data_IF_693016319726
#
_entry.id   IF_693016319726
#
_cell.length_a   1.000
_cell.length_b   1.000
_cell.length_c   1.000
_cell.angle_alpha   90.00
_cell.angle_beta   90.00
_cell.angle_gamma   90.00
#
_symmetry.space_group_name_H-M   'P 1'
#
loop_
_entity.id
_entity.type
_entity.pdbx_description
1 polymer ?
#
# COMPACT_ATOMS: atom_id res chain seq x y z
N UNK A 1 -12.50 9.53 18.10
CA UNK A 1 -12.63 9.00 16.80
C UNK A 1 -11.33 9.34 16.52
N UNK A 2 -11.41 8.68 15.35
CA UNK A 2 -10.59 8.42 14.68
C UNK A 2 -9.85 9.79 13.10
N UNK A 3 -9.57 9.97 13.34
CA UNK A 3 -9.41 12.04 12.08
C UNK A 3 -8.90 10.90 11.31
N UNK A 4 -9.59 10.81 10.14
CA UNK A 4 -9.73 9.73 8.43
C UNK A 4 -9.87 10.94 7.72
N UNK A 5 -8.72 10.22 6.50
CA UNK A 5 -8.74 11.77 5.87
C UNK A 5 -8.27 10.83 4.08
N UNK A 6 -9.21 11.05 3.35
CA UNK A 6 -9.46 10.60 1.93
C UNK A 6 -8.47 11.75 0.89
N UNK A 7 -7.58 10.99 0.02
CA UNK A 7 -6.68 11.90 -0.77
C UNK A 7 -6.22 10.92 -2.00
N UNK A 8 -5.58 11.48 -2.94
CA UNK A 8 -4.67 11.04 -3.71
C UNK A 8 -3.37 11.07 -3.96
N UNK A 9 -2.58 10.77 -4.00
CA UNK A 9 -1.00 11.16 -3.85
C UNK A 9 -0.45 10.12 -4.64
N UNK A 10 0.59 10.96 -5.45
CA UNK A 10 1.64 10.02 -6.75
C UNK A 10 2.90 8.98 -6.07
N UNK A 11 3.03 8.14 -6.46
CA UNK A 11 4.09 7.24 -5.90
C UNK A 11 4.75 6.90 -6.81
N UNK A 12 6.03 6.52 -6.86
CA UNK A 12 7.10 6.26 -8.25
C UNK A 12 7.27 5.22 -7.87
N UNK A 13 7.37 4.13 -8.49
CA UNK A 13 7.31 2.90 -8.20
C UNK A 13 8.72 2.11 -9.21
N UNK A 14 9.33 1.31 -8.97
CA UNK A 14 9.91 -0.20 -10.50
C UNK A 14 9.22 -1.28 -10.18
N UNK A 15 9.36 -2.14 -10.71
CA UNK A 15 8.49 -3.45 -10.51
C UNK A 15 8.82 -3.98 -9.26
N UNK A 16 9.88 -4.18 -9.07
CA UNK A 16 10.10 -4.86 -7.16
C UNK A 16 9.87 -4.06 -5.99
N UNK A 17 9.40 -2.35 -6.20
CA UNK A 17 8.85 -1.90 -5.43
C UNK A 17 7.01 -2.53 -5.41
N UNK A 18 7.00 -2.13 -6.96
CA UNK A 18 4.99 -3.05 -6.77
C UNK A 18 5.42 -4.33 -5.90
N UNK A 19 5.97 -5.07 -6.58
CA UNK A 19 5.98 -6.24 -6.08
C UNK A 19 5.67 -6.38 -4.57
N UNK A 20 6.68 -5.40 -3.81
CA UNK A 20 6.66 -5.25 -2.23
C UNK A 20 5.65 -4.35 -1.57
N UNK A 21 4.87 -3.35 -2.28
CA UNK A 21 3.82 -2.43 -2.21
C UNK A 21 2.61 -3.97 -2.44
N UNK A 22 2.31 -4.84 -3.53
CA UNK A 22 1.28 -5.58 -2.99
C UNK A 22 1.47 -6.39 -2.06
N UNK A 23 2.43 -7.03 -1.65
CA UNK A 23 2.85 -8.05 -0.61
C UNK A 23 2.18 -7.42 0.85
N UNK A 24 2.76 -6.03 0.92
CA UNK A 24 3.07 -5.32 2.33
C UNK A 24 1.34 -5.27 2.58
N UNK A 25 0.33 -4.64 1.41
CA UNK A 25 -1.19 -4.54 1.35
C UNK A 25 -2.10 -5.71 1.93
N UNK A 26 -1.30 -6.92 1.42
CA UNK A 26 -1.67 -8.29 1.49
C UNK A 26 -1.54 -8.75 3.04
N UNK A 27 -0.30 -9.02 3.36
CA UNK A 27 -0.07 -8.99 4.34
C UNK A 27 -0.40 -8.06 5.87
N UNK A 28 -1.01 -6.75 5.70
CA UNK A 28 -2.08 -5.84 5.99
C UNK A 28 -3.40 -6.68 6.23
N UNK A 29 -3.27 -6.85 5.08
CA UNK A 29 -5.00 -7.77 5.16
C UNK A 29 -5.06 -9.17 5.78
N UNK A 30 -4.10 -10.06 5.47
CA UNK A 30 -4.28 -11.36 6.19
C UNK A 30 -3.79 -11.37 7.62
N UNK A 31 -2.67 -10.21 7.84
CA UNK A 31 -2.49 -11.00 9.05
C UNK A 31 -2.89 -9.53 10.37
N UNK A 32 -3.28 -8.44 9.44
CA UNK A 32 -3.68 -7.18 10.48
C UNK A 32 -4.97 -7.09 10.29
N UNK A 33 -5.24 -7.83 9.41
CA UNK A 33 -7.41 -7.45 9.71
C UNK A 33 -7.94 -8.40 9.61
N UNK A 34 -7.72 -9.62 9.41
CA UNK A 34 -8.40 -10.93 9.06
C UNK A 34 -7.83 -11.57 10.40
N UNK A 35 -6.79 -11.86 10.31
CA UNK A 35 -5.84 -12.88 11.79
C UNK A 35 -5.82 -11.79 12.95
N UNK A 36 -5.42 -10.71 12.68
CA UNK A 36 -5.41 -9.57 13.58
C UNK A 36 -4.38 -10.13 14.99
N UNK A 37 -3.16 -10.43 14.30
CA UNK A 37 -1.98 -11.39 14.76
C UNK A 37 -0.49 -10.04 14.66
N UNK A 38 -0.30 -9.32 15.18
CA UNK A 38 0.66 -8.38 15.59
C UNK A 38 1.85 -8.96 15.36
N UNK A 39 2.50 -10.12 15.69
CA UNK A 39 3.58 -10.92 15.82
C UNK A 39 3.58 -11.17 13.90
N UNK A 40 2.99 -11.88 13.77
CA UNK A 40 2.83 -12.43 12.33
C UNK A 40 2.86 -11.14 11.29
N UNK A 41 1.95 -10.00 11.60
CA UNK A 41 1.96 -9.15 11.11
C UNK A 41 3.44 -8.17 10.64
N UNK A 42 3.78 -8.14 11.81
CA UNK A 42 5.12 -7.66 11.98
C UNK A 42 6.40 -8.48 11.22
N UNK A 43 6.40 -9.71 11.44
CA UNK A 43 7.53 -10.60 11.22
C UNK A 43 6.98 -10.47 9.47
N UNK A 44 5.70 -10.35 8.76
CA UNK A 44 5.72 -10.13 7.29
C UNK A 44 5.56 -8.87 6.67
N UNK A 45 5.57 -7.83 7.72
CA UNK A 45 6.06 -6.63 6.82
C UNK A 45 7.80 -5.96 7.00
N UNK A 46 8.75 -7.03 7.66
CA UNK A 46 9.73 -6.94 7.66
C UNK A 46 10.51 -7.47 5.95
N UNK A 47 9.76 -7.68 5.39
CA UNK A 47 9.78 -8.07 4.26
C UNK A 47 10.03 -7.86 3.06
N UNK A 48 9.03 -6.27 3.12
CA UNK A 48 8.60 -5.28 2.56
C UNK A 48 9.31 -3.76 3.35
N UNK A 49 10.20 -3.70 3.81
CA UNK A 49 10.79 -2.40 4.43
C UNK A 49 10.83 -1.32 3.36
N UNK A 50 11.42 -1.49 1.84
CA UNK A 50 12.25 -0.62 0.82
C UNK A 50 10.86 0.07 0.56
N UNK A 51 9.95 -0.43 0.94
CA UNK A 51 8.41 0.51 0.81
C UNK A 51 7.65 0.66 1.80
N UNK A 52 7.56 0.15 3.06
CA UNK A 52 6.95 0.85 4.05
C UNK A 52 7.15 2.76 4.70
N UNK A 53 8.78 3.27 3.91
CA UNK A 53 8.68 4.50 3.92
C UNK A 53 8.34 5.40 3.18
N UNK A 54 7.61 4.87 1.78
CA UNK A 54 7.35 5.28 0.63
C UNK A 54 5.87 5.11 1.07
N UNK A 55 4.84 4.34 2.03
CA UNK A 55 3.76 4.05 1.60
C UNK A 55 3.38 4.13 3.37
N UNK A 56 3.55 3.68 4.21
CA UNK A 56 3.03 3.99 5.17
C UNK A 56 3.78 5.08 6.00
N UNK A 57 3.22 6.19 7.27
CA UNK A 57 3.93 6.90 8.08
C UNK A 57 4.76 6.33 9.14
N UNK A 58 4.86 5.14 9.02
CA UNK A 58 5.64 4.32 9.97
C UNK A 58 6.63 3.85 9.72
N UNK A 59 7.96 3.85 9.92
CA UNK A 59 8.81 3.80 9.30
C UNK A 59 9.49 2.24 10.13
N UNK A 60 8.91 1.66 10.46
CA UNK A 60 9.16 0.16 11.19
C UNK A 60 8.19 -1.04 11.21
N UNK A 61 8.51 -2.10 10.66
CA UNK A 61 7.28 -3.12 10.93
C UNK A 61 6.57 -3.25 12.28
N UNK A 62 7.12 -3.13 13.21
CA UNK A 62 6.68 -3.55 14.60
C UNK A 62 5.76 -2.48 14.86
N UNK A 63 6.26 -1.01 14.32
CA UNK A 63 5.84 0.56 14.76
C UNK A 63 4.38 0.01 14.32
N UNK A 64 4.23 0.01 12.82
CA UNK A 64 2.50 -0.31 11.76
C UNK A 64 2.31 -1.55 12.29
N UNK A 65 2.32 -2.69 12.75
CA UNK A 65 1.61 -3.60 13.62
C UNK A 65 0.92 -2.75 14.75
N UNK A 66 2.02 -2.38 15.35
CA UNK A 66 0.70 -1.86 16.54
C UNK A 66 0.25 -1.03 16.58
N UNK A 67 0.52 0.02 15.46
CA UNK A 67 -0.55 0.72 14.91
C UNK A 67 -2.02 0.58 14.20
N UNK A 68 -1.59 -0.88 13.17
CA UNK A 68 -2.81 -0.90 13.18
C UNK A 68 -3.81 -2.24 14.30
N UNK A 69 -3.24 -2.29 15.51
CA UNK A 69 -3.65 -3.34 16.21
C UNK A 69 -4.69 -2.03 17.20
N UNK A 70 -4.14 -0.68 17.59
CA UNK A 70 -4.55 0.27 18.21
C UNK A 70 -5.68 0.59 17.00
N UNK A 71 -5.75 0.84 16.11
CA UNK A 71 -6.80 1.76 15.20
C UNK A 71 -7.70 0.38 15.22
N UNK A 72 -7.50 -0.80 15.21
CA UNK A 72 -9.00 -1.69 15.04
C UNK A 72 -8.95 -1.74 16.43
N UNK A 73 -9.16 -1.69 17.87
CA UNK A 73 -9.09 -1.49 18.94
C UNK A 73 -10.10 -0.21 18.88
N UNK A 74 -9.88 0.49 18.38
CA UNK A 74 -11.07 2.35 17.79
C UNK A 74 -12.51 1.84 17.15
N UNK A 75 -12.45 1.15 16.85
CA UNK A 75 -13.14 0.39 15.25
C UNK A 75 -14.86 -0.19 15.64
N UNK A 76 -15.84 -0.04 15.45
CA UNK A 76 -16.95 -0.64 15.72
C UNK A 76 -16.71 -1.84 14.40
N UNK A 77 -17.32 -2.63 14.63
CA UNK A 77 -17.88 -3.62 13.45
C UNK A 77 -17.75 -3.48 11.91
N UNK A 78 -19.07 -2.26 11.85
CA UNK A 78 -18.84 -2.68 10.24
C UNK A 78 -17.91 -1.21 9.54
N UNK A 79 -17.21 -0.77 10.71
CA UNK A 79 -15.66 0.16 9.89
C UNK A 79 -14.58 -0.75 9.76
N UNK A 80 -14.50 -1.97 10.69
CA UNK A 80 -13.72 -2.85 9.95
C UNK A 80 -13.83 -3.78 9.05
N UNK A 81 -14.86 -4.36 8.80
CA UNK A 81 -15.63 -4.70 7.58
C UNK A 81 -15.12 -3.55 6.13
N UNK A 82 -15.77 -2.39 6.61
CA UNK A 82 -15.56 -2.00 5.33
C UNK A 82 -14.03 -1.59 5.19
N UNK A 83 -13.03 -0.86 6.13
CA UNK A 83 -11.24 -1.32 5.88
C UNK A 83 -11.01 -2.14 5.62
N UNK A 84 -11.42 -3.54 5.97
CA UNK A 84 -10.57 -4.61 5.36
C UNK A 84 -11.29 -4.71 3.43
N UNK A 85 -12.69 -4.68 3.06
CA UNK A 85 -13.34 -4.54 1.58
C UNK A 85 -12.23 -3.55 1.26
N UNK A 86 -11.69 -2.34 1.31
CA UNK A 86 -10.73 -1.59 1.02
C UNK A 86 -9.79 -2.05 0.68
N UNK A 87 -8.85 -2.22 1.84
CA UNK A 87 -7.23 -2.85 1.69
C UNK A 87 -7.11 -4.07 0.72
N UNK A 88 -8.21 -4.74 0.42
CA UNK A 88 -7.88 -5.91 -0.50
C UNK A 88 -8.39 -5.28 -1.68
N UNK A 89 -9.30 -4.63 -1.85
CA UNK A 89 -9.73 -4.07 -2.83
C UNK A 89 -7.88 -3.35 -3.68
N UNK A 90 -7.66 -2.07 -2.72
CA UNK A 90 -6.02 -2.02 -3.52
C UNK A 90 -5.17 -3.00 -3.13
N UNK A 91 -5.10 -3.96 -2.56
CA UNK A 91 -4.05 -5.13 -2.96
C UNK A 91 -4.44 -5.52 -4.40
N UNK A 92 -5.45 -5.98 -4.59
CA UNK A 92 -6.09 -6.63 -5.85
C UNK A 92 -5.50 -6.20 -7.68
N UNK A 93 -5.68 -4.82 -7.20
CA UNK A 93 -5.63 -3.72 -8.32
C UNK A 93 -4.03 -3.15 -8.34
N UNK A 94 -3.33 -3.18 -7.28
CA UNK A 94 -1.87 -3.55 -7.73
C UNK A 94 -1.29 -4.44 -8.69
N UNK A 95 -1.89 -5.91 -8.86
CA UNK A 95 -1.64 -6.83 -9.89
C UNK A 95 -1.68 -6.20 -11.18
N UNK A 96 -2.70 -5.40 -11.65
CA UNK A 96 -2.27 -4.57 -13.03
C UNK A 96 -1.22 -3.53 -13.13
N UNK A 97 -0.58 -3.39 -11.94
CA UNK A 97 0.44 -2.51 -12.06
C UNK A 97 2.02 -3.17 -12.27
N UNK A 98 2.13 -4.46 -11.66
CA UNK A 98 2.57 -5.82 -12.10
C UNK A 98 2.89 -6.10 -13.14
N UNK A 99 1.61 -6.23 -13.60
CA UNK A 99 1.54 -7.10 -14.98
C UNK A 99 1.89 -5.99 -16.07
N UNK A 100 1.65 -4.63 -15.95
CA UNK A 100 1.81 -3.74 -16.46
C UNK A 100 3.87 -3.41 -16.87
N UNK A 101 4.16 -3.76 -16.00
CA UNK A 101 5.77 -3.32 -16.11
C UNK A 101 6.71 -4.87 -16.02
N UNK A 102 5.46 -5.84 -15.94
CA UNK A 102 6.47 -7.13 -16.45
C UNK A 102 6.55 -7.37 -18.72
N UNK A 103 4.60 -6.67 -18.84
CA UNK A 103 4.86 -6.81 -19.78
C UNK A 103 5.70 -5.43 -20.47
N UNK A 104 6.16 -4.26 -19.84
CA UNK A 104 7.06 -3.20 -20.36
C UNK A 104 8.33 -3.43 -20.12
N UNK A 105 9.07 -5.02 -19.56
CA UNK A 105 10.20 -5.11 -19.01
C UNK A 105 11.61 -4.68 -20.37
N UNK A 106 12.25 -3.95 -19.53
CA UNK A 106 13.14 -3.50 -21.12
C UNK A 106 12.85 -2.23 -21.67
N UNK A 107 11.49 -1.95 -21.50
CA UNK A 107 11.21 -0.71 -21.93
C UNK A 107 11.20 0.20 -20.69
N UNK A 108 10.56 0.45 -19.72
CA UNK A 108 10.49 0.82 -18.62
C UNK A 108 11.09 0.48 -17.43
N UNK A 109 11.11 1.64 -16.71
CA UNK A 109 12.28 0.70 -15.03
C UNK A 109 11.42 1.41 -14.04
N UNK A 110 10.28 2.65 -14.04
CA UNK A 110 9.82 3.41 -13.70
C UNK A 110 8.28 3.68 -13.75
N UNK A 111 7.21 4.08 -12.77
CA UNK A 111 5.74 4.33 -13.27
C UNK A 111 5.39 5.28 -12.08
N UNK A 112 5.18 6.04 -12.58
CA UNK A 112 4.50 7.04 -11.47
C UNK A 112 2.84 6.78 -11.22
N UNK A 113 2.54 6.23 -9.84
CA UNK A 113 1.10 5.82 -10.03
C UNK A 113 0.90 7.05 -8.91
N UNK A 114 -0.91 7.54 -9.50
CA UNK A 114 -1.41 8.04 -8.37
C UNK A 114 -3.03 7.22 -7.94
N UNK A 115 -2.30 6.70 -6.47
CA UNK A 115 -3.19 5.64 -5.44
C UNK A 115 -4.07 6.73 -4.67
N UNK A 116 -5.51 6.25 -4.63
CA UNK A 116 -6.13 6.69 -3.94
C UNK A 116 -5.84 6.45 -2.90
N UNK A 117 -5.85 6.83 -1.35
CA UNK A 117 -5.40 6.63 0.05
C UNK A 117 -6.79 7.03 1.15
N UNK A 118 -6.70 6.12 2.22
CA UNK A 118 -7.58 6.27 3.34
C UNK A 118 -6.62 6.21 4.42
N UNK A 119 -6.12 7.38 5.16
CA UNK A 119 -5.35 7.77 6.00
C UNK A 119 -6.08 7.76 7.86
N UNK A 120 -5.42 7.45 8.88
CA UNK A 120 -5.63 7.30 9.78
C UNK A 120 -4.97 8.55 10.59
N UNK A 121 -5.01 9.61 10.88
CA UNK A 121 -3.87 10.62 11.08
C UNK A 121 -3.67 10.61 12.95
N UNK A 122 -4.48 9.75 13.49
CA UNK A 122 -4.12 9.59 14.99
C UNK A 122 -3.28 8.32 15.13
N UNK A 123 -2.93 7.30 14.04
CA UNK A 123 -2.16 6.50 13.91
C UNK A 123 -0.87 6.18 13.61
N UNK A 124 -0.82 7.15 12.52
CA UNK A 124 -0.05 7.89 11.08
C UNK A 124 0.15 6.57 10.34
N UNK A 125 -1.46 6.28 10.23
CA UNK A 125 -1.69 4.76 8.78
C UNK A 125 -2.38 5.60 7.76
N UNK A 126 -1.81 4.80 6.60
CA UNK A 126 -2.49 4.73 5.48
C UNK A 126 -2.43 3.44 4.84
N UNK A 127 -3.71 3.39 3.58
CA UNK A 127 -4.22 2.15 3.05
C UNK A 127 -3.98 2.69 1.53
N UNK A 128 -4.17 1.94 0.65
CA UNK A 128 -4.45 2.19 -0.65
C UNK A 128 -6.00 1.51 -0.91
N UNK A 129 -6.87 2.36 -1.53
CA UNK A 129 -8.07 1.34 -1.22
C UNK A 129 -8.71 1.53 -2.80
N UNK A 130 -8.03 1.60 -3.58
CA UNK A 130 -8.34 0.82 -4.98
C UNK A 130 -7.49 1.29 -6.16
N UNK A 131 -7.98 1.35 -7.34
CA UNK A 131 -6.78 1.06 -8.39
C UNK A 131 -6.10 2.78 -8.45
N UNK A 132 -4.87 2.64 -8.61
CA UNK A 132 -3.57 3.44 -8.53
C UNK A 132 -3.71 3.46 -10.19
N UNK A 133 -3.90 4.89 -10.80
CA UNK A 133 -3.77 5.39 -11.92
C UNK A 133 -2.04 5.36 -12.56
N UNK A 134 -1.58 5.07 -13.17
CA UNK A 134 -0.44 5.18 -14.37
C UNK A 134 -0.70 6.69 -14.85
N UNK A 135 0.06 7.40 -14.16
CA UNK A 135 0.38 8.79 -14.58
C UNK A 135 1.38 9.35 -15.78
N UNK A 136 2.68 8.63 -15.69
CA UNK A 136 3.75 8.74 -16.20
C UNK A 136 4.84 7.81 -16.13
N UNK A 137 5.22 7.21 -17.23
CA UNK A 137 6.73 6.13 -17.25
C UNK A 137 7.77 6.55 -17.56
N UNK A 138 9.15 6.28 -16.87
CA UNK A 138 10.37 6.16 -17.10
C UNK A 138 10.64 5.57 -18.01
N UNK A 139 11.29 6.44 -19.04
CA UNK A 139 12.39 5.21 -20.87
C UNK A 139 13.36 4.55 -20.18
N UNK A 140 13.55 3.42 -20.29
CA UNK A 140 15.02 3.17 -19.82
C UNK A 140 15.80 3.62 -20.65
N UNK A 141 15.54 4.33 -22.17
CA UNK A 141 16.43 4.55 -22.82
C UNK A 141 16.26 6.23 -23.01
N UNK A 142 15.95 7.23 -22.17
CA UNK A 142 15.18 8.40 -22.53
C UNK A 142 14.65 8.54 -20.70
N UNK A 143 13.73 9.38 -20.56
CA UNK A 143 13.31 10.26 -19.54
C UNK A 143 11.46 9.70 -19.49
N UNK A 144 11.35 10.95 -18.69
CA UNK A 144 9.90 10.71 -17.99
C UNK A 144 8.39 10.96 -19.42
N UNK A 145 7.90 9.97 -19.99
CA UNK A 145 6.64 10.18 -21.12
C UNK A 145 5.07 10.36 -19.81
N UNK A 146 4.40 11.31 -20.38
CA UNK A 146 2.95 11.31 -20.07
C UNK A 146 2.47 9.95 -20.89
N UNK A 147 1.32 9.98 -20.18
CA UNK A 147 0.35 8.28 -20.42
C UNK A 147 -0.99 8.52 -20.73
#
# INVERSE_FOLDING_TARGET
MAFTKEYTANVVLNLDQVRQLQRAQRTVYDKGLVEQNTNALAAGLSSSLSILGAIFFKYTAPSLAAGIASLLLGMVPNEKDALKSMVINGYWEMGYLQDFLEDNQGKYDLIDVKFPFIEYETQGIRFITGKGVVTRVHSTSGGWMLM
#
